data_IF_770390594876
#
_entry.id   IF_770390594876
#
_cell.length_a   1.000
_cell.length_b   1.000
_cell.length_c   1.000
_cell.angle_alpha   90.00
_cell.angle_beta   90.00
_cell.angle_gamma   90.00
#
_symmetry.space_group_name_H-M   'P 1'
#
loop_
_entity.id
_entity.type
_entity.pdbx_description
1 polymer ?
#
# COMPACT_ATOMS: atom_id res chain seq x y z
N UNK A 1 5.21 3.26 15.16
CA UNK A 1 4.13 2.17 15.50
C UNK A 1 4.83 0.80 16.25
N UNK A 2 4.25 -0.18 17.15
CA UNK A 2 4.60 -1.35 17.77
C UNK A 2 5.29 -1.67 16.20
N UNK A 3 5.89 -3.10 16.29
CA UNK A 3 6.68 -4.08 15.28
C UNK A 3 6.10 -4.96 14.78
N UNK A 4 4.57 -5.35 14.89
CA UNK A 4 3.47 -6.15 14.66
C UNK A 4 3.90 -7.44 15.69
N UNK A 5 4.84 -8.51 15.18
CA UNK A 5 5.30 -9.58 15.63
C UNK A 5 6.45 -10.17 16.70
N UNK A 6 6.18 -9.37 17.59
CA UNK A 6 7.77 -9.05 18.44
C UNK A 6 7.02 -9.34 20.15
N UNK A 7 6.13 -8.52 20.39
CA UNK A 7 5.67 -7.93 21.57
C UNK A 7 4.55 -8.44 21.74
N UNK A 8 3.57 -8.74 22.82
CA UNK A 8 1.92 -8.48 23.22
C UNK A 8 2.36 -7.75 24.31
N UNK A 9 2.39 -5.92 24.46
CA UNK A 9 2.21 -4.89 25.47
C UNK A 9 1.78 -5.00 26.32
N UNK A 10 0.34 -5.44 26.58
CA UNK A 10 -0.70 -5.62 27.32
C UNK A 10 -0.30 -6.64 28.63
N UNK A 11 0.52 -7.78 28.07
CA UNK A 11 0.70 -8.90 28.53
C UNK A 11 1.96 -8.53 29.17
N UNK A 12 2.83 -7.57 28.92
CA UNK A 12 4.04 -7.15 29.48
C UNK A 12 3.30 -6.52 30.95
N UNK A 13 2.82 -5.78 30.76
CA UNK A 13 1.88 -5.20 31.67
C UNK A 13 1.23 -5.40 32.44
N UNK A 14 1.01 -6.63 33.08
CA UNK A 14 -0.04 -7.51 33.59
C UNK A 14 -0.02 -7.31 35.03
N UNK A 15 1.33 -7.18 35.23
CA UNK A 15 1.88 -7.40 36.95
C UNK A 15 1.42 -5.74 37.51
N UNK A 16 1.53 -4.81 36.98
CA UNK A 16 1.53 -3.33 36.65
C UNK A 16 0.17 -2.91 36.55
N UNK A 17 0.03 -3.68 35.77
CA UNK A 17 -1.85 -3.28 35.55
C UNK A 17 -2.57 -3.78 36.91
N UNK A 18 -2.39 -5.20 37.37
CA UNK A 18 -2.92 -5.62 38.38
C UNK A 18 -2.74 -4.54 40.22
N UNK A 19 -1.23 -4.35 40.08
CA UNK A 19 -1.01 -3.51 41.00
C UNK A 19 -1.63 -2.25 41.57
N UNK A 20 -1.87 -1.64 40.23
CA UNK A 20 -2.42 -0.04 39.88
C UNK A 20 -3.59 -0.35 40.11
N UNK A 21 -4.48 -1.55 39.96
CA UNK A 21 -6.12 -1.39 39.98
C UNK A 21 -6.65 -1.17 38.57
N UNK A 22 -5.73 -1.41 37.83
CA UNK A 22 -6.50 -1.25 36.39
C UNK A 22 -6.66 -3.06 35.59
N UNK A 23 -7.85 -2.72 35.42
CA UNK A 23 -8.57 -3.59 34.88
C UNK A 23 -8.00 -3.41 33.48
N UNK A 24 -7.97 -4.93 33.03
CA UNK A 24 -7.48 -5.39 31.23
C UNK A 24 -8.27 -6.28 31.40
N UNK A 25 -9.40 -5.94 30.22
CA UNK A 25 -10.44 -6.67 29.45
C UNK A 25 -10.20 -7.16 28.17
N UNK A 26 -10.66 -8.28 27.76
CA UNK A 26 -10.45 -8.94 26.69
C UNK A 26 -10.75 -7.68 25.42
N UNK A 27 -11.97 -6.75 25.48
CA UNK A 27 -12.09 -5.81 24.79
C UNK A 27 -10.58 -5.09 24.33
N UNK A 28 -10.45 -4.84 25.71
CA UNK A 28 -8.65 -3.92 25.48
C UNK A 28 -7.59 -4.74 24.65
N UNK A 29 -7.43 -5.84 25.08
CA UNK A 29 -6.75 -6.83 24.59
C UNK A 29 -6.72 -7.03 22.64
N UNK A 30 -8.23 -6.89 22.06
CA UNK A 30 -9.27 -6.80 21.43
C UNK A 30 -8.38 -5.63 20.30
N UNK A 31 -7.60 -5.07 21.00
CA UNK A 31 -7.45 -3.40 20.25
C UNK A 31 -6.22 -2.95 20.74
N UNK A 32 -5.38 -4.15 20.82
CA UNK A 32 -4.07 -4.06 20.67
C UNK A 32 -3.26 -4.12 19.49
N UNK A 33 -2.73 -3.02 18.72
CA UNK A 33 -2.21 -3.44 17.45
C UNK A 33 -0.83 -3.92 17.41
N UNK A 34 -0.65 -5.09 17.09
CA UNK A 34 0.28 -6.45 17.21
C UNK A 34 0.12 -7.55 16.39
N UNK A 35 1.21 -8.70 15.91
CA UNK A 35 0.39 -9.67 15.53
C UNK A 35 1.10 -10.98 16.07
N UNK A 36 0.31 -12.04 16.69
CA UNK A 36 0.46 -13.19 17.38
C UNK A 36 -0.38 -12.81 18.89
N UNK A 37 0.61 -12.70 19.94
CA UNK A 37 0.46 -12.84 21.35
C UNK A 37 -0.45 -14.08 21.41
N UNK A 38 -1.35 -13.93 22.62
CA UNK A 38 -2.43 -15.25 23.49
C UNK A 38 -3.73 -15.11 22.31
N UNK A 39 -3.96 -14.03 21.52
CA UNK A 39 -5.31 -13.98 21.05
C UNK A 39 -4.64 -14.17 19.39
N UNK A 40 -3.84 -14.57 18.58
CA UNK A 40 -3.42 -15.35 17.80
C UNK A 40 -3.67 -14.43 16.28
N UNK A 41 -3.56 -12.77 16.80
CA UNK A 41 -3.45 -11.64 15.76
C UNK A 41 -3.05 -12.23 14.96
N UNK A 42 -3.65 -11.70 13.18
CA UNK A 42 -2.79 -12.06 11.97
C UNK A 42 -1.97 -10.64 11.27
N UNK A 43 -1.14 -10.47 10.53
CA UNK A 43 -0.88 -9.26 9.87
C UNK A 43 -2.33 -7.97 9.46
N UNK A 44 -3.41 -8.73 9.13
CA UNK A 44 -4.68 -7.88 8.32
C UNK A 44 -4.65 -7.20 9.98
N UNK A 45 -5.31 -7.93 11.17
CA UNK A 45 -5.58 -6.98 12.41
C UNK A 45 -4.75 -6.41 12.58
N UNK A 46 -3.09 -6.17 12.71
CA UNK A 46 -2.24 -5.76 12.86
C UNK A 46 -2.46 -3.84 11.94
N UNK A 47 -2.75 -4.24 10.21
CA UNK A 47 -2.88 -3.40 9.56
C UNK A 47 -4.40 -2.64 9.81
N UNK A 48 -5.31 -2.91 9.96
CA UNK A 48 -6.61 -2.49 10.32
C UNK A 48 -6.40 -1.69 11.26
N UNK A 49 -5.84 -1.77 12.63
CA UNK A 49 -5.69 -1.40 13.69
C UNK A 49 -4.88 0.09 13.76
N UNK A 50 -3.89 -0.23 12.96
CA UNK A 50 -3.09 1.13 12.07
C UNK A 50 -3.36 2.01 11.21
N UNK A 51 -4.56 1.44 11.13
CA UNK A 51 -5.50 1.95 9.53
C UNK A 51 -5.86 3.45 10.88
N UNK A 52 -6.77 2.48 11.71
CA UNK A 52 -7.38 2.84 12.07
C UNK A 52 -6.89 4.55 13.35
N UNK A 53 -5.64 3.92 13.62
CA UNK A 53 -5.13 4.98 14.34
C UNK A 53 -4.69 6.09 13.74
N UNK A 54 -4.19 5.72 12.15
CA UNK A 54 -3.85 7.26 11.57
C UNK A 54 -5.08 7.98 10.44
N UNK A 55 -6.29 7.29 10.51
CA UNK A 55 -7.11 7.68 10.52
C UNK A 55 -7.62 9.06 11.53
N UNK A 56 -7.46 8.69 12.35
CA UNK A 56 -7.62 9.47 13.99
C UNK A 56 -6.91 10.44 13.80
N UNK A 57 -5.39 9.97 13.71
CA UNK A 57 -4.20 10.94 13.69
C UNK A 57 -4.57 12.39 12.46
N UNK A 58 -4.99 12.25 11.74
CA UNK A 58 -5.15 12.61 10.23
C UNK A 58 -6.38 13.59 10.66
N UNK A 59 -7.46 13.27 11.15
CA UNK A 59 -8.27 14.48 11.67
C UNK A 59 -8.01 15.41 12.46
N UNK A 60 -7.42 14.74 13.61
CA UNK A 60 -7.16 15.88 14.87
C UNK A 60 -5.74 16.90 14.17
N UNK A 61 -4.57 16.22 13.53
CA UNK A 61 -3.90 17.07 12.62
C UNK A 61 -4.17 18.29 11.96
N UNK A 62 -3.75 19.25 12.37
CA UNK A 62 -4.39 20.58 11.01
C UNK A 62 -3.64 20.05 9.59
N UNK A 63 -4.28 20.86 9.00
CA UNK A 63 -3.81 21.16 7.62
C UNK A 63 -2.36 21.50 7.53
N UNK A 64 -1.61 20.81 6.37
CA UNK A 64 -0.23 21.10 5.84
C UNK A 64 0.78 20.40 7.28
N UNK A 65 0.07 19.82 8.25
CA UNK A 65 0.91 19.56 9.29
C UNK A 65 1.83 18.28 8.77
N UNK A 66 2.63 17.91 9.85
CA UNK A 66 3.70 16.80 9.50
C UNK A 66 3.51 15.71 10.07
N UNK A 67 3.35 14.21 9.97
CA UNK A 67 3.49 13.59 10.75
C UNK A 67 4.96 12.65 10.04
N UNK A 68 5.51 11.88 11.48
CA UNK A 68 6.98 11.42 11.25
C UNK A 68 7.12 10.55 11.91
N UNK A 69 7.13 9.30 11.80
CA UNK A 69 6.81 7.57 12.00
C UNK A 69 8.46 7.03 11.77
N UNK A 70 9.25 6.70 13.29
CA UNK A 70 10.12 5.74 13.21
C UNK A 70 9.52 4.49 13.73
N UNK A 71 9.93 3.74 12.10
CA UNK A 71 9.61 2.49 11.53
C UNK A 71 10.74 1.34 10.56
N UNK A 72 10.69 0.52 11.00
CA UNK A 72 11.59 0.07 10.25
C UNK A 72 11.13 -1.61 10.55
N UNK A 73 10.86 -2.59 9.48
CA UNK A 73 10.29 -3.69 9.63
C UNK A 73 11.78 -4.72 8.55
N UNK A 74 11.91 -6.11 9.07
CA UNK A 74 12.58 -6.83 8.68
C UNK A 74 11.77 -7.20 6.79
N UNK A 75 10.49 -7.44 6.55
CA UNK A 75 9.79 -7.44 5.53
C UNK A 75 9.32 -5.97 5.05
N UNK A 76 9.92 -5.92 3.65
CA UNK A 76 9.57 -5.02 3.13
C UNK A 76 7.99 -4.52 2.48
N UNK A 77 6.91 -5.45 2.31
CA UNK A 77 5.97 -5.73 2.67
C UNK A 77 5.13 -4.75 2.92
N UNK A 78 5.70 -4.92 4.68
CA UNK A 78 4.34 -4.27 5.56
C UNK A 78 4.98 -2.85 5.51
N UNK A 79 5.93 -2.12 4.66
CA UNK A 79 6.30 -0.98 4.69
C UNK A 79 5.62 -0.18 3.66
N UNK A 80 5.48 -1.29 2.59
CA UNK A 80 4.39 -0.70 0.93
C UNK A 80 3.57 -0.24 1.98
N UNK A 81 2.72 -0.90 2.36
CA UNK A 81 1.26 -1.52 2.94
C UNK A 81 1.15 -0.21 3.93
N UNK A 82 1.56 0.04 5.02
CA UNK A 82 2.18 1.68 5.61
C UNK A 82 1.65 3.20 4.70
N UNK A 83 2.76 2.91 4.13
CA UNK A 83 3.05 4.02 3.40
C UNK A 83 1.56 4.15 2.28
N UNK A 84 1.04 3.04 1.57
CA UNK A 84 0.36 3.33 0.68
C UNK A 84 -1.14 3.37 1.49
N UNK A 85 -1.37 3.23 2.52
CA UNK A 85 -2.38 3.17 3.54
C UNK A 85 -2.12 4.63 4.16
N UNK A 86 -1.02 5.08 4.41
CA UNK A 86 -1.08 6.64 4.97
C UNK A 86 -1.46 7.87 3.76
N UNK A 87 -1.12 7.04 2.39
CA UNK A 87 -1.58 7.98 1.21
C UNK A 87 -3.09 8.01 0.80
N UNK A 88 -3.71 6.85 1.13
CA UNK A 88 -5.22 7.03 1.07
C UNK A 88 -6.07 7.62 2.29
N UNK A 89 -5.39 7.88 3.28
CA UNK A 89 -6.06 8.56 4.46
C UNK A 89 -5.84 10.37 4.25
N UNK A 90 -4.72 10.54 3.21
CA UNK A 90 -4.98 11.55 2.97
C UNK A 90 -3.03 12.36 3.08
N UNK A 91 -2.25 11.53 3.57
CA UNK A 91 -1.17 11.92 3.60
C UNK A 91 -0.37 11.75 2.35
N UNK A 92 0.82 12.92 2.36
CA UNK A 92 2.11 12.88 1.12
C UNK A 92 2.92 12.34 1.45
N UNK A 93 4.03 11.39 1.09
CA UNK A 93 5.05 11.17 1.92
C UNK A 93 6.26 12.31 1.01
N UNK A 94 7.01 12.71 1.30
CA UNK A 94 7.62 13.99 1.79
C UNK A 94 9.44 13.18 1.24
N UNK A 95 9.94 12.58 2.80
CA UNK A 95 11.06 11.75 2.58
C UNK A 95 11.67 10.83 3.64
N UNK A 96 12.38 10.11 3.59
CA UNK A 96 12.98 9.35 5.00
C UNK A 96 14.33 9.83 4.90
N UNK A 97 14.80 9.86 6.24
CA UNK A 97 15.48 9.87 7.13
C UNK A 97 16.49 9.27 7.84
N UNK A 98 17.31 8.61 7.59
CA UNK A 98 18.29 7.72 8.75
C UNK A 98 18.91 8.47 9.72
N UNK A 99 18.67 7.74 11.16
CA UNK A 99 18.86 8.63 12.22
C UNK A 99 19.97 7.13 12.88
N UNK A 100 21.40 7.82 13.26
CA UNK A 100 22.16 6.95 13.44
C UNK A 100 21.80 6.16 14.88
N UNK A 101 21.90 5.12 15.29
CA UNK A 101 21.75 4.82 16.81
C UNK A 101 22.84 5.23 17.60
N UNK A 102 22.94 5.58 19.09
CA UNK A 102 23.77 6.22 19.46
C UNK A 102 24.78 5.31 19.86
N UNK A 103 24.12 4.14 20.47
CA UNK A 103 24.74 2.66 20.46
C UNK A 103 24.25 1.68 19.90
N UNK A 104 24.94 0.87 19.09
CA UNK A 104 24.55 -0.23 18.18
C UNK A 104 24.36 -1.46 19.47
N UNK A 105 23.01 -2.05 19.37
CA UNK A 105 22.39 -3.66 19.68
C UNK A 105 23.24 -4.61 19.64
N UNK A 106 23.12 -5.07 20.13
CA UNK A 106 24.00 -6.57 20.58
C UNK A 106 24.19 -7.93 19.25
N UNK A 107 22.65 -7.45 18.85
CA UNK A 107 22.16 -8.25 17.61
C UNK A 107 22.96 -7.70 16.07
N UNK A 108 22.96 -6.07 16.43
CA UNK A 108 23.60 -5.53 15.68
C UNK A 108 25.24 -5.69 15.11
N UNK A 109 25.47 -5.81 16.50
CA UNK A 109 27.56 -6.69 16.90
C UNK A 109 27.44 -7.50 16.22
N UNK A 110 26.74 -8.89 16.57
CA UNK A 110 26.38 -10.22 16.34
C UNK A 110 26.51 -9.94 14.59
N UNK A 111 25.72 -9.55 14.24
CA UNK A 111 25.31 -9.71 12.42
C UNK A 111 24.95 -8.31 11.64
N UNK A 112 26.06 -7.72 11.99
CA UNK A 112 26.34 -6.55 10.96
C UNK A 112 26.11 -6.43 9.96
N UNK A 113 25.82 -7.33 8.96
CA UNK A 113 25.06 -7.52 7.42
C UNK A 113 23.95 -7.56 7.46
N UNK A 114 22.82 -8.02 8.42
CA UNK A 114 21.43 -8.65 8.89
C UNK A 114 20.57 -7.31 9.34
N UNK A 115 21.50 -6.88 9.93
CA UNK A 115 20.57 -5.98 11.21
C UNK A 115 20.57 -4.15 11.22
N UNK A 116 20.07 -3.76 10.12
CA UNK A 116 20.16 -1.89 10.04
C UNK A 116 20.82 -1.51 11.43
N UNK A 117 21.69 -0.48 11.51
CA UNK A 117 22.46 0.37 12.59
C UNK A 117 21.59 1.64 13.09
N UNK A 118 20.42 1.99 12.19
CA UNK A 118 19.63 3.18 12.20
C UNK A 118 18.28 3.23 12.39
N UNK A 119 18.19 3.52 12.26
CA UNK A 119 16.07 4.04 12.60
C UNK A 119 16.12 4.92 11.34
N UNK A 120 14.83 4.49 10.93
CA UNK A 120 13.94 5.22 9.64
C UNK A 120 13.24 5.67 10.36
N UNK A 121 13.47 7.57 9.80
CA UNK A 121 12.30 8.46 10.17
C UNK A 121 11.56 9.03 8.84
N UNK A 122 10.52 8.25 8.74
CA UNK A 122 9.68 8.31 7.62
C UNK A 122 8.62 9.73 7.65
N UNK A 123 9.03 10.62 6.83
CA UNK A 123 8.05 12.15 7.31
C UNK A 123 7.30 11.93 5.78
N UNK A 124 6.04 12.44 6.40
CA UNK A 124 4.62 12.43 5.81
C UNK A 124 3.70 13.91 5.56
N UNK A 125 3.32 14.44 4.98
CA UNK A 125 2.72 16.14 5.15
C UNK A 125 1.19 15.61 4.86
N UNK A 126 0.55 16.32 5.75
CA UNK A 126 -0.80 16.00 5.36
C UNK A 126 -1.63 16.79 4.44
N UNK A 127 -2.19 16.82 3.55
CA UNK A 127 -2.74 17.49 2.42
C UNK A 127 -3.85 18.39 2.69
N UNK A 128 -3.58 19.61 2.58
CA UNK A 128 -5.03 20.41 2.64
C UNK A 128 -6.07 20.03 1.54
N UNK A 129 -6.19 19.29 0.30
CA UNK A 129 -6.90 18.62 -0.69
C UNK A 129 -7.28 17.22 -0.39
N UNK A 130 -8.02 17.26 0.16
CA UNK A 130 -8.51 15.67 0.60
C UNK A 130 -9.19 15.49 -1.17
N UNK A 131 -8.08 14.68 -1.54
CA UNK A 131 -8.45 13.75 -2.81
C UNK A 131 -9.62 12.58 -2.58
N UNK A 132 -9.75 11.88 -1.10
CA UNK A 132 -10.46 11.16 -1.22
C UNK A 132 -11.24 11.48 0.05
N UNK A 133 -12.34 12.03 -0.46
CA UNK A 133 -13.54 11.97 0.84
C UNK A 133 -13.75 11.14 1.99
N UNK A 134 -13.59 9.34 1.99
CA UNK A 134 -13.62 8.96 2.86
C UNK A 134 -12.48 7.82 2.78
N UNK A 135 -11.93 7.59 4.08
CA UNK A 135 -10.28 6.59 4.39
C UNK A 135 -10.60 5.48 3.21
N UNK A 136 -10.16 5.19 2.77
CA UNK A 136 -10.19 3.68 2.05
C UNK A 136 -9.76 2.76 2.87
N UNK A 137 -10.43 1.50 3.04
CA UNK A 137 -9.43 0.43 3.27
C UNK A 137 -8.98 -0.41 3.18
N UNK A 138 -7.35 -0.25 3.00
CA UNK A 138 -6.86 -1.18 2.73
C UNK A 138 -6.52 -2.21 1.26
N UNK A 139 -7.78 -3.63 2.09
CA UNK A 139 -8.16 -4.64 1.70
C UNK A 139 -8.79 -3.86 -0.03
N UNK A 140 -9.81 -2.99 0.18
CA UNK A 140 -10.79 -2.80 -0.61
C UNK A 140 -9.55 -1.79 -1.99
N UNK A 141 -8.71 -1.25 -1.69
CA UNK A 141 -7.54 0.04 -2.29
C UNK A 141 -7.13 -1.21 -3.08
N UNK A 142 -6.69 -2.00 -2.82
CA UNK A 142 -5.98 -3.05 -3.12
C UNK A 142 -6.45 -3.85 -4.41
N UNK A 143 -8.06 -4.41 -3.93
CA UNK A 143 -8.68 -4.69 -5.45
C UNK A 143 -8.80 -3.79 -6.33
N UNK A 144 -9.15 -2.89 -6.00
CA UNK A 144 -9.86 -1.60 -7.13
C UNK A 144 -7.97 -1.60 -7.71
N UNK A 145 -7.14 -1.30 -7.18
CA UNK A 145 -5.71 -1.26 -8.14
C UNK A 145 -5.87 -2.89 -8.75
N UNK A 146 -5.85 -3.97 -8.04
CA UNK A 146 -5.63 -5.09 -9.10
C UNK A 146 -6.29 -5.23 -10.04
N UNK A 147 -7.69 -5.15 -10.00
CA UNK A 147 -8.67 -5.09 -11.27
C UNK A 147 -8.28 -3.85 -12.10
N UNK A 148 -8.24 -2.66 -11.78
CA UNK A 148 -7.59 -1.63 -12.74
C UNK A 148 -6.17 -2.27 -13.12
N UNK A 149 -5.55 -2.41 -12.86
CA UNK A 149 -4.38 -3.17 -13.59
C UNK A 149 -4.99 -4.19 -14.30
N UNK A 150 -5.24 -4.80 -14.09
CA UNK A 150 -5.46 -6.56 -14.99
C UNK A 150 -6.17 -5.52 -16.00
N UNK A 151 -7.84 -4.60 -16.16
CA UNK A 151 -8.40 -4.56 -16.88
C UNK A 151 -7.61 -3.75 -18.44
N UNK A 152 -6.71 -2.35 -17.64
CA UNK A 152 -5.65 -1.71 -18.40
C UNK A 152 -4.94 -2.63 -18.68
N UNK A 153 -4.29 -3.69 -18.20
CA UNK A 153 -3.41 -4.79 -18.91
C UNK A 153 -4.19 -5.39 -20.22
N UNK A 154 -4.97 -5.68 -19.64
CA UNK A 154 -6.24 -6.28 -21.29
C UNK A 154 -6.20 -5.64 -22.08
N UNK A 155 -6.48 -4.90 -21.47
CA UNK A 155 -7.14 -4.41 -22.87
C UNK A 155 -6.12 -2.83 -23.76
N UNK A 156 -5.28 -2.21 -23.23
CA UNK A 156 -4.07 -1.88 -23.47
C UNK A 156 -4.43 -0.23 -23.04
N UNK A 157 -4.95 0.05 -21.83
CA UNK A 157 -5.49 1.06 -21.56
C UNK A 157 -7.36 1.32 -21.81
N UNK A 158 -7.79 1.78 -20.59
CA UNK A 158 -9.05 1.49 -19.88
C UNK A 158 -10.42 2.73 -19.91
N UNK A 159 -11.32 2.73 -19.82
CA UNK A 159 -12.08 3.67 -19.39
C UNK A 159 -12.26 3.39 -17.75
N UNK A 160 -12.70 4.40 -17.18
CA UNK A 160 -13.44 4.53 -15.71
C UNK A 160 -14.89 3.48 -15.80
N UNK A 161 -15.76 3.30 -16.63
CA UNK A 161 -16.61 2.46 -16.60
C UNK A 161 -16.58 0.90 -16.96
N UNK A 162 -15.48 0.83 -18.16
CA UNK A 162 -14.73 -0.59 -17.80
C UNK A 162 -14.11 -1.30 -16.74
N UNK A 163 -13.08 -0.21 -16.00
CA UNK A 163 -12.56 -0.70 -14.63
C UNK A 163 -14.02 -0.90 -13.97
N UNK A 164 -14.48 0.13 -13.45
CA UNK A 164 -15.80 -0.20 -12.51
C UNK A 164 -16.39 -1.17 -12.82
N UNK A 165 -16.89 -1.44 -13.84
CA UNK A 165 -17.59 -2.83 -14.56
C UNK A 165 -17.02 -4.15 -14.03
N UNK A 166 -16.13 -4.34 -14.04
CA UNK A 166 -14.98 -5.22 -13.36
C UNK A 166 -14.68 -5.15 -11.77
N UNK A 167 -14.22 -3.67 -10.99
CA UNK A 167 -14.78 -3.99 -9.91
C UNK A 167 -15.59 -3.99 -8.62
N UNK A 168 -16.54 -4.02 -9.55
CA UNK A 168 -18.05 -3.98 -8.60
C UNK A 168 -18.31 -5.37 -7.97
N UNK A 169 -18.20 -6.44 -9.15
CA UNK A 169 -18.40 -7.96 -9.17
C UNK A 169 -17.40 -8.38 -7.78
N UNK A 170 -15.60 -7.79 -8.01
CA UNK A 170 -14.19 -8.15 -7.31
C UNK A 170 -14.61 -7.76 -5.79
N UNK A 171 -15.45 -6.60 -5.65
CA UNK A 171 -16.19 -6.01 -4.16
C UNK A 171 -16.99 -6.56 -3.90
N UNK A 172 -18.03 -7.16 -4.33
CA UNK A 172 -19.46 -8.03 -4.01
C UNK A 172 -18.52 -9.63 -3.45
N UNK A 173 -17.84 -10.11 -3.97
CA UNK A 173 -17.15 -11.54 -3.80
C UNK A 173 -16.51 -11.46 -2.54
N UNK A 174 -15.57 -10.35 -2.13
CA UNK A 174 -15.02 -9.95 -1.29
C UNK A 174 -15.89 -9.53 0.20
N UNK A 175 -16.98 -8.99 0.09
CA UNK A 175 -17.85 -8.51 1.05
C UNK A 175 -17.39 -6.77 1.42
N UNK A 176 -16.78 -6.70 0.47
CA UNK A 176 -16.30 -5.13 0.60
C UNK A 176 -17.34 -4.55 -0.22
N UNK A 177 -18.08 -5.15 -0.57
CA UNK A 177 -18.65 -3.93 -1.75
C UNK A 177 -19.84 -3.21 -0.94
N UNK A 178 -20.50 -3.16 0.39
CA UNK A 178 -21.18 -2.33 1.28
C UNK A 178 -20.15 -1.16 1.69
N UNK A 179 -19.26 -1.42 2.10
CA UNK A 179 -17.97 -0.57 2.24
C UNK A 179 -17.69 0.60 0.69
N UNK A 180 -18.10 -0.21 -0.04
CA UNK A 180 -17.84 0.51 -1.36
C UNK A 180 -19.30 1.24 -1.88
N UNK A 181 -20.19 1.10 -1.78
CA UNK A 181 -21.50 1.70 -2.23
C UNK A 181 -21.50 2.90 -1.40
N UNK A 182 -21.60 3.04 -0.01
CA UNK A 182 -21.28 4.14 1.04
C UNK A 182 -20.06 5.33 0.61
N UNK A 183 -18.92 4.68 -0.79
CA UNK A 183 -18.11 5.78 -0.75
C UNK A 183 -18.46 6.43 -2.13
N UNK A 184 -18.11 7.41 -2.60
CA UNK A 184 -18.35 8.26 -4.09
C UNK A 184 -17.38 7.82 -5.10
N UNK A 185 -17.91 7.70 -6.02
CA UNK A 185 -17.09 7.57 -7.35
C UNK A 185 -15.90 8.62 -7.58
N UNK A 186 -16.01 9.86 -6.88
CA UNK A 186 -14.48 10.15 -6.48
C UNK A 186 -13.90 9.42 -5.70
N UNK A 187 -13.94 8.82 -5.05
CA UNK A 187 -13.04 7.62 -4.12
C UNK A 187 -12.23 6.86 -4.89
N UNK A 188 -12.91 6.36 -5.75
CA UNK A 188 -12.23 5.36 -6.64
C UNK A 188 -11.06 5.97 -7.97
N UNK A 189 -11.87 7.02 -8.54
CA UNK A 189 -11.16 8.19 -9.16
C UNK A 189 -10.50 8.59 -8.64
N UNK A 190 -9.83 9.12 -7.62
CA UNK A 190 -9.03 9.55 -6.54
C UNK A 190 -7.68 8.15 -6.37
N UNK A 191 -8.42 7.18 -6.43
CA UNK A 191 -7.35 5.80 -6.17
C UNK A 191 -6.72 5.59 -7.62
N UNK A 192 -7.49 5.52 -8.85
CA UNK A 192 -7.21 5.33 -9.86
C UNK A 192 -6.01 6.47 -10.14
N UNK A 193 -6.26 7.82 -10.04
CA UNK A 193 -5.23 9.08 -10.13
C UNK A 193 -4.10 8.79 -9.10
N UNK A 194 -3.99 8.06 -8.13
CA UNK A 194 -2.74 7.94 -7.10
C UNK A 194 -1.93 7.29 -7.75
N UNK A 195 -2.57 6.15 -8.37
CA UNK A 195 -1.35 4.91 -8.99
C UNK A 195 -1.38 4.95 -10.70
N UNK A 196 -2.27 5.29 -11.59
CA UNK A 196 -2.26 5.41 -12.93
C UNK A 196 -2.63 6.85 -13.50
N UNK A 197 -2.66 7.18 -14.51
CA UNK A 197 -2.27 8.57 -15.49
C UNK A 197 -3.54 8.02 -16.40
N UNK A 198 -4.48 8.87 -16.54
CA UNK A 198 -5.63 9.42 -17.30
C UNK A 198 -4.85 10.08 -18.64
N UNK A 199 -4.75 9.55 -20.27
CA UNK A 199 -4.61 9.93 -21.22
C UNK A 199 -5.02 11.06 -21.95
N UNK A 200 -5.31 11.34 -22.95
CA UNK A 200 -5.74 12.77 -23.42
C UNK A 200 -7.18 12.16 -24.17
N UNK A 201 -7.47 10.95 -24.87
CA UNK A 201 -8.21 10.35 -24.97
C UNK A 201 -9.40 9.31 -23.77
N UNK A 202 -9.20 9.76 -22.18
CA UNK A 202 -9.74 9.44 -21.05
C UNK A 202 -9.55 8.15 -20.60
N UNK A 203 -8.60 7.57 -21.43
CA UNK A 203 -7.99 5.98 -21.25
C UNK A 203 -6.93 5.74 -19.95
N UNK A 204 -7.25 5.21 -18.74
CA UNK A 204 -6.34 5.04 -17.92
C UNK A 204 -5.06 4.32 -18.02
N UNK A 205 -4.09 4.37 -18.29
CA UNK A 205 -2.64 4.57 -18.24
C UNK A 205 -1.57 3.77 -17.20
N UNK A 206 -0.81 3.14 -17.80
CA UNK A 206 0.14 2.77 -16.07
C UNK A 206 1.10 3.89 -16.06
N UNK A 207 1.80 4.25 -14.85
CA UNK A 207 2.78 5.18 -14.79
C UNK A 207 3.91 5.01 -15.45
N UNK A 208 4.62 5.93 -16.55
CA UNK A 208 5.57 5.60 -16.97
C UNK A 208 6.95 5.16 -15.99
N UNK A 209 7.71 3.92 -15.51
CA UNK A 209 8.48 3.74 -14.48
C UNK A 209 7.74 3.05 -13.27
N UNK A 210 6.65 2.97 -12.94
CA UNK A 210 5.95 2.35 -12.17
C UNK A 210 6.15 0.34 -12.27
N UNK A 211 7.25 -0.01 -11.26
CA UNK A 211 7.26 -1.43 -11.41
C UNK A 211 5.69 -1.89 -10.76
N UNK A 212 5.04 -2.74 -12.04
CA UNK A 212 4.22 -3.43 -12.32
C UNK A 212 4.04 -4.65 -12.62
N UNK A 213 2.96 -5.55 -11.17
CA UNK A 213 3.37 -6.73 -11.49
C UNK A 213 4.06 -7.74 -10.58
N UNK A 214 3.31 -8.12 -9.70
CA UNK A 214 4.31 -9.35 -8.64
C UNK A 214 3.09 -10.65 -9.31
N UNK A 215 1.79 -9.93 -9.59
CA UNK A 215 1.19 -11.41 -10.22
C UNK A 215 0.19 -11.54 -11.31
N UNK A 216 1.32 -10.84 -12.49
CA UNK A 216 0.45 -10.47 -13.88
C UNK A 216 1.22 -11.72 -14.89
N UNK A 217 0.76 -12.82 -15.10
CA UNK A 217 1.14 -13.57 -16.28
C UNK A 217 2.25 -13.03 -17.30
N UNK A 218 3.03 -13.15 -17.44
CA UNK A 218 4.25 -12.37 -18.84
C UNK A 218 2.92 -12.45 -20.28
N UNK A 219 2.30 -13.32 -20.59
CA UNK A 219 1.11 -13.23 -22.06
C UNK A 219 0.60 -11.69 -21.73
N UNK A 220 0.39 -11.31 -20.81
CA UNK A 220 -0.61 -10.11 -20.13
C UNK A 220 -0.03 -8.56 -20.59
N UNK A 221 0.98 -8.64 -19.80
CA UNK A 221 2.39 -7.78 -20.05
C UNK A 221 2.97 -7.94 -21.23
N UNK A 222 3.05 -7.98 -21.94
CA UNK A 222 3.27 -8.45 -23.72
C UNK A 222 2.59 -7.44 -24.41
N UNK A 223 0.69 -8.30 -24.14
CA UNK A 223 -0.29 -8.08 -24.72
C UNK A 223 -0.03 -6.30 -24.45
N UNK A 224 -0.24 -5.78 -23.47
CA UNK A 224 -0.45 -4.23 -22.94
C UNK A 224 0.52 -3.69 -23.58
N UNK A 225 1.65 -4.20 -23.32
CA UNK A 225 2.59 -2.95 -24.21
C UNK A 225 2.38 -2.62 -25.94
N UNK A 226 1.79 -3.73 -26.34
CA UNK A 226 2.12 -4.31 -27.98
C UNK A 226 0.34 -3.36 -28.33
N UNK A 227 -0.36 -3.55 -27.41
CA UNK A 227 -1.96 -2.83 -27.80
C UNK A 227 -1.61 -1.25 -27.84
N UNK A 228 -0.88 -0.75 -26.78
CA UNK A 228 -1.04 0.83 -25.85
C UNK A 228 0.12 1.09 -27.35
N UNK A 229 1.75 0.15 -27.49
CA UNK A 229 1.94 1.01 -28.64
C UNK A 229 1.67 1.10 -30.09
N UNK A 230 0.83 0.26 -30.45
CA UNK A 230 -0.30 0.32 -31.86
C UNK A 230 -1.57 1.16 -31.43
N UNK A 231 -1.99 1.45 -30.47
CA UNK A 231 -3.16 2.02 -30.59
C UNK A 231 -2.13 3.66 -30.54
N UNK A 232 -0.79 4.00 -30.13
CA UNK A 232 -0.25 5.37 -30.06
C UNK A 232 0.26 5.51 -31.71
N UNK A 233 0.63 4.36 -32.47
CA UNK A 233 1.43 4.11 -33.70
C UNK A 233 0.27 4.20 -34.96
N UNK A 234 -0.77 3.56 -34.40
CA UNK A 234 -1.76 3.17 -35.72
C UNK A 234 -1.57 1.68 -36.55
N UNK A 235 -0.14 1.84 -37.16
CA UNK A 235 0.70 0.70 -37.81
C UNK A 235 1.68 0.63 -37.32
N UNK A 236 2.45 -0.89 -37.10
CA UNK A 236 3.88 -0.67 -37.08
C UNK A 236 4.22 -2.25 -37.36
N UNK A 237 5.07 -2.10 -38.01
CA UNK A 237 5.85 -4.00 -38.37
C UNK A 237 6.59 -4.63 -37.03
N UNK A 238 6.56 -6.06 -37.17
CA UNK A 238 7.02 -6.42 -35.75
C UNK A 238 8.55 -6.28 -35.27
N UNK A 239 9.71 -5.76 -36.28
CA UNK A 239 10.93 -5.76 -35.67
C UNK A 239 10.49 -4.67 -34.79
N UNK A 240 9.64 -3.37 -35.53
CA UNK A 240 9.88 -2.33 -34.02
C UNK A 240 8.85 -2.04 -32.82
N UNK A 241 7.57 -3.07 -32.92
CA UNK A 241 7.52 -3.82 -31.84
C UNK A 241 8.08 -4.45 -30.87
N UNK A 242 9.00 -5.41 -31.62
CA UNK A 242 9.52 -6.16 -30.66
C UNK A 242 11.09 -4.92 -30.08
N UNK A 243 11.88 -4.32 -30.78
CA UNK A 243 13.00 -3.27 -30.28
C UNK A 243 12.14 -2.31 -29.59
N UNK A 244 11.00 -2.45 -29.26
CA UNK A 244 10.24 -0.47 -28.03
C UNK A 244 9.83 -1.61 -26.76
N UNK A 245 9.52 -2.51 -27.40
CA UNK A 245 8.84 -3.16 -25.94
C UNK A 245 9.65 -4.42 -25.43
N UNK A 246 10.12 -5.63 -26.08
CA UNK A 246 11.27 -5.88 -25.16
C UNK A 246 11.83 -5.38 -24.30
N UNK A 247 12.52 -4.20 -24.25
CA UNK A 247 12.87 -3.31 -23.33
C UNK A 247 12.24 -3.17 -22.40
N UNK A 248 10.93 -3.06 -21.99
CA UNK A 248 10.00 -2.73 -21.00
C UNK A 248 9.51 -4.05 -20.28
N UNK A 249 9.72 -5.84 -20.81
CA UNK A 249 9.49 -6.58 -20.35
C UNK A 249 11.00 -7.16 -19.43
N UNK A 250 12.00 -6.36 -18.99
CA UNK A 250 12.83 -6.75 -18.59
C UNK A 250 12.67 -6.24 -17.20
N UNK A 251 12.31 -7.57 -16.25
CA UNK A 251 12.10 -7.13 -14.95
C UNK A 251 12.74 -7.09 -14.31
N UNK A 252 13.52 -6.17 -13.42
CA UNK A 252 14.84 -6.09 -12.47
C UNK A 252 14.92 -6.91 -11.50
N UNK A 253 14.23 -7.90 -11.36
CA UNK A 253 14.95 -9.16 -10.29
C UNK A 253 14.18 -10.32 -11.08
N UNK A 254 15.02 -11.02 -11.70
CA UNK A 254 15.58 -13.03 -11.53
C UNK A 254 16.68 -12.71 -12.49
N UNK A 255 17.86 -13.19 -12.31
CA UNK A 255 18.88 -14.31 -13.38
C UNK A 255 17.84 -15.70 -13.08
N UNK A 256 17.42 -16.29 -13.67
CA UNK A 256 16.68 -17.45 -14.03
C UNK A 256 17.93 -18.59 -13.26
N UNK A 257 17.82 -19.67 -11.79
CA UNK A 257 18.38 -20.59 -11.74
C UNK A 257 17.26 -21.71 -11.89
#
# INVERSE_FOLDING_TARGET
>A
PPYGAHIAYLDLGTMWHAWLGFEVTDVMRAREAIEGGEQQFDEKHYLDLLQKAFEQMFYALKDEAWLSLVFHHKETNLWYQIRDMLRYIGFKYVNTVAQPLARPTFHKLKHPLRVLGESLIVNFQKSAVRKISQPMSLPMANIIKNVAERVIYRDGGATTEEILREVVPDLFDNDLFFDAASKNIGDILAILESDFDLDDNNLWQIKAGSKVGNFIPPRERIRYYVIGYLRKKGKANFDSIVTTILPLLINGHQPTR
#
